data_IF_031445629739
#
_entry.id   IF_031445629739
#
_cell.length_a   1.000
_cell.length_b   1.000
_cell.length_c   1.000
_cell.angle_alpha   90.00
_cell.angle_beta   90.00
_cell.angle_gamma   90.00
#
_symmetry.space_group_name_H-M   'P 1'
#
loop_
_entity.id
_entity.type
_entity.pdbx_description
1 polymer ?
#
# COMPACT_ATOMS: atom_id res chain seq x y z
N UNK A 1 -14.68 -6.84 24.41
CA UNK A 1 -13.93 -7.40 23.68
C UNK A 1 -14.31 -7.45 22.19
N UNK A 2 -13.35 -7.28 21.18
CA UNK A 2 -13.85 -7.31 19.74
C UNK A 2 -14.63 -8.32 18.98
N UNK A 3 -15.77 -8.22 18.27
CA UNK A 3 -16.55 -9.13 17.91
C UNK A 3 -15.38 -10.13 17.38
N UNK A 4 -15.35 -11.70 18.17
CA UNK A 4 -14.85 -13.02 17.40
C UNK A 4 -15.10 -13.16 15.92
N UNK A 5 -16.25 -12.78 15.53
CA UNK A 5 -17.32 -13.55 14.58
C UNK A 5 -17.03 -12.12 13.43
N UNK A 6 -16.36 -10.61 14.10
CA UNK A 6 -15.74 -9.99 12.70
C UNK A 6 -15.45 -10.48 11.68
N UNK A 7 -15.63 -9.93 10.10
CA UNK A 7 -15.49 -10.26 8.90
C UNK A 7 -14.16 -8.93 8.41
N UNK A 8 -13.40 -9.15 7.61
CA UNK A 8 -12.29 -8.19 7.66
C UNK A 8 -12.37 -8.04 6.20
N UNK A 9 -12.17 -6.66 5.19
CA UNK A 9 -12.17 -6.73 3.97
C UNK A 9 -10.86 -5.77 3.91
N UNK A 10 -9.95 -5.84 3.19
CA UNK A 10 -8.59 -5.05 3.04
C UNK A 10 -8.37 -5.29 1.57
N UNK A 11 -8.45 -3.41 1.53
CA UNK A 11 -8.54 -2.93 -0.55
C UNK A 11 -6.92 -2.91 -0.18
N UNK A 12 -6.43 -3.54 -1.10
CA UNK A 12 -5.00 -3.17 -1.17
C UNK A 12 -4.78 -2.08 -2.81
N UNK A 13 -3.64 -1.77 -3.05
CA UNK A 13 -3.29 -0.89 -4.20
C UNK A 13 -1.90 -1.18 -4.42
N UNK A 14 -1.34 -0.73 -5.72
CA UNK A 14 0.12 -0.71 -6.14
C UNK A 14 0.99 0.11 -4.60
N UNK A 15 2.01 -0.30 -3.85
CA UNK A 15 2.50 0.07 -2.72
C UNK A 15 2.82 1.67 -3.11
N UNK A 16 3.65 1.71 -4.57
CA UNK A 16 4.14 3.01 -5.25
C UNK A 16 3.27 3.90 -5.26
N UNK A 17 2.00 2.99 -5.99
CA UNK A 17 0.66 3.90 -6.20
C UNK A 17 0.14 5.07 -5.55
N UNK A 18 -0.14 3.83 -4.24
CA UNK A 18 -0.60 4.29 -3.08
C UNK A 18 0.23 5.45 -2.21
N UNK A 19 1.19 5.58 -1.94
CA UNK A 19 2.11 6.56 -1.38
C UNK A 19 2.44 7.41 -2.55
N UNK A 20 2.26 7.31 -3.98
CA UNK A 20 2.31 8.63 -4.74
C UNK A 20 0.68 9.64 -4.19
N UNK A 21 -0.42 8.46 -4.64
CA UNK A 21 -1.89 9.27 -3.76
C UNK A 21 -1.70 9.65 -3.08
N UNK A 22 -1.44 9.00 -1.87
CA UNK A 22 -0.95 9.62 -0.59
C UNK A 22 -0.11 11.33 -0.61
N UNK A 23 0.75 10.84 -0.78
CA UNK A 23 1.97 12.11 -1.24
C UNK A 23 1.32 13.48 -1.76
N UNK A 24 0.52 13.26 -2.90
CA UNK A 24 -0.28 14.23 -3.59
C UNK A 24 -1.35 14.53 -3.65
N UNK A 25 -2.13 13.79 -2.50
CA UNK A 25 -3.32 13.75 -0.94
C UNK A 25 -2.87 15.19 -0.14
N UNK A 26 -1.86 14.79 0.63
CA UNK A 26 -1.29 15.02 1.87
C UNK A 26 -0.75 16.84 1.01
N UNK A 27 -0.20 17.35 0.00
CA UNK A 27 0.03 18.39 -0.54
C UNK A 27 -0.69 19.29 -1.35
N UNK A 28 -2.08 18.39 -1.77
CA UNK A 28 -2.79 19.56 -1.98
C UNK A 28 -3.28 20.82 -1.46
N UNK A 29 -3.78 20.20 -0.27
CA UNK A 29 -4.42 20.49 0.95
C UNK A 29 -3.62 21.50 2.66
N UNK A 30 -3.90 22.37 2.58
CA UNK A 30 -3.03 22.77 3.79
C UNK A 30 -3.41 22.61 5.26
N UNK A 31 -4.84 22.03 5.02
CA UNK A 31 -5.46 21.71 6.48
C UNK A 31 -5.10 19.96 6.62
N UNK A 32 -4.63 19.60 5.47
CA UNK A 32 -4.35 17.95 5.97
C UNK A 32 -3.16 17.72 6.71
N UNK A 33 -3.04 16.54 7.57
CA UNK A 33 -2.29 16.72 8.89
C UNK A 33 -0.99 16.60 8.26
N UNK A 34 -0.45 15.97 7.06
CA UNK A 34 0.71 15.70 6.79
C UNK A 34 1.57 16.61 5.77
N UNK A 35 0.72 17.86 5.42
CA UNK A 35 0.91 18.86 4.82
C UNK A 35 2.32 19.83 4.81
N UNK A 36 2.35 19.83 6.21
CA UNK A 36 3.44 20.70 6.45
C UNK A 36 4.91 19.48 6.29
N UNK A 37 4.68 18.21 5.99
CA UNK A 37 5.71 17.44 6.11
C UNK A 37 5.89 17.38 4.43
N UNK A 38 5.12 17.61 3.98
CA UNK A 38 5.10 17.51 1.85
C UNK A 38 5.38 18.78 1.18
N UNK A 39 4.77 19.67 2.05
CA UNK A 39 5.07 21.06 1.29
C UNK A 39 5.75 21.24 0.55
N UNK A 40 7.17 21.24 0.65
CA UNK A 40 8.39 21.58 0.50
C UNK A 40 9.05 20.65 -0.11
N UNK A 41 8.88 19.33 -0.38
CA UNK A 41 9.16 18.47 -1.21
C UNK A 41 8.51 17.87 -2.58
N UNK A 42 9.78 17.57 -3.55
CA UNK A 42 8.55 16.77 -4.55
C UNK A 42 8.77 15.24 -4.04
N UNK A 43 8.26 14.71 -5.24
CA UNK A 43 8.15 13.10 -4.51
C UNK A 43 9.37 12.41 -4.69
N UNK A 44 10.53 13.03 -5.21
CA UNK A 44 11.52 12.39 -5.08
C UNK A 44 11.72 12.91 -4.12
N UNK A 45 12.45 13.59 -3.67
CA UNK A 45 12.96 14.37 -2.57
C UNK A 45 12.13 14.09 -1.23
N UNK A 46 11.10 13.52 -1.05
CA UNK A 46 10.36 12.98 -0.07
C UNK A 46 10.62 11.63 0.06
N UNK A 47 10.48 10.88 -1.13
CA UNK A 47 10.78 9.39 -0.79
C UNK A 47 12.65 9.00 -0.89
N UNK A 48 13.19 9.70 -1.20
CA UNK A 48 14.98 9.50 -0.63
C UNK A 48 14.92 9.98 0.95
N UNK A 49 14.22 10.85 1.56
CA UNK A 49 14.56 11.28 2.43
C UNK A 49 13.38 9.77 3.77
N UNK A 50 12.24 9.68 3.60
CA UNK A 50 11.60 8.80 3.81
C UNK A 50 12.30 7.21 4.04
N UNK A 51 12.80 7.19 2.73
CA UNK A 51 13.32 5.34 2.84
C UNK A 51 15.02 5.72 3.62
N UNK A 52 15.36 6.78 3.74
CA UNK A 52 16.24 6.71 4.49
C UNK A 52 16.04 6.33 6.11
N UNK A 53 15.36 7.32 5.89
CA UNK A 53 14.80 7.47 7.82
C UNK A 53 14.26 6.27 7.96
N UNK A 54 13.21 5.25 7.14
CA UNK A 54 12.75 4.02 7.58
C UNK A 54 13.92 2.84 7.48
N UNK A 55 14.82 2.88 7.00
CA UNK A 55 15.67 1.74 6.83
C UNK A 55 17.01 2.33 7.85
N UNK A 56 17.01 3.52 8.32
CA UNK A 56 17.84 3.18 9.32
C UNK A 56 16.99 2.90 10.83
N UNK A 57 15.50 3.20 10.69
CA UNK A 57 14.49 2.37 12.06
C UNK A 57 14.44 1.29 11.83
N UNK A 58 14.58 0.37 11.02
CA UNK A 58 14.58 -1.16 10.44
C UNK A 58 16.22 -1.66 10.93
N UNK A 59 16.47 -0.97 10.38
CA UNK A 59 18.39 -1.53 11.12
C UNK A 59 18.38 -1.64 12.20
N UNK A 60 18.35 -0.42 13.11
CA UNK A 60 17.84 -0.46 14.28
C UNK A 60 17.34 -1.37 15.10
N UNK A 61 16.00 -1.80 14.70
CA UNK A 61 14.96 -2.76 15.04
C UNK A 61 15.31 -4.10 14.85
N UNK A 62 16.33 -4.55 13.66
CA UNK A 62 17.13 -5.67 13.56
C UNK A 62 18.26 -5.94 14.51
N UNK A 63 18.60 -5.25 15.40
CA UNK A 63 19.39 -5.97 16.45
C UNK A 63 18.94 -6.22 17.77
N UNK A 64 17.48 -6.30 17.35
CA UNK A 64 16.29 -6.83 18.87
C UNK A 64 15.92 -8.24 17.85
N UNK A 65 16.38 -8.54 16.64
CA UNK A 65 15.34 -9.52 16.27
C UNK A 65 15.08 -10.84 17.05
N UNK A 66 16.10 -10.90 17.72
CA UNK A 66 16.80 -12.27 18.38
C UNK A 66 16.32 -12.59 19.86
N UNK A 67 15.70 -10.89 20.75
CA UNK A 67 15.03 -10.90 21.66
C UNK A 67 13.52 -11.31 22.05
N UNK A 68 12.66 -12.49 22.33
CA UNK A 68 11.79 -12.59 22.71
C UNK A 68 11.07 -11.54 23.82
N UNK A 69 9.72 -11.62 23.24
CA UNK A 69 9.28 -10.66 24.26
C UNK A 69 8.49 -11.76 25.15
N UNK A 70 9.44 -11.49 26.56
CA UNK A 70 8.98 -12.45 27.84
C UNK A 70 7.46 -12.27 28.05
N UNK A 71 7.08 -13.81 27.91
CA UNK A 71 5.36 -14.08 28.27
C UNK A 71 4.41 -14.84 27.25
N UNK A 72 3.35 -15.33 28.09
CA UNK A 72 2.73 -15.91 27.03
C UNK A 72 1.50 -15.05 26.55
N UNK A 73 2.24 -13.92 25.66
CA UNK A 73 1.64 -12.81 24.90
C UNK A 73 0.52 -13.01 23.59
N UNK A 74 -0.91 -12.40 23.70
CA UNK A 74 -1.31 -12.92 22.25
C UNK A 74 -0.65 -12.62 20.80
N UNK A 75 -0.31 -13.82 19.92
CA UNK A 75 0.14 -13.39 18.62
C UNK A 75 -0.43 -12.08 17.66
N UNK A 76 0.33 -11.15 17.32
CA UNK A 76 0.41 -9.33 17.19
C UNK A 76 0.30 -8.86 17.88
N UNK A 77 0.27 -7.45 17.19
CA UNK A 77 0.66 -6.20 18.19
C UNK A 77 1.30 -6.15 19.37
N UNK A 78 2.57 -7.03 19.39
CA UNK A 78 3.40 -6.88 20.45
C UNK A 78 3.51 -8.40 21.41
N UNK A 79 2.58 -8.95 20.96
CA UNK A 79 2.83 -10.36 21.94
C UNK A 79 2.91 -11.72 20.50
N UNK A 80 3.48 -12.63 20.60
CA UNK A 80 4.27 -13.24 19.94
C UNK A 80 5.35 -13.07 19.04
N UNK A 81 5.52 -11.77 19.02
CA UNK A 81 6.41 -11.11 17.86
C UNK A 81 7.97 -10.47 18.66
N UNK A 82 9.17 -10.97 18.23
CA UNK A 82 9.95 -10.66 18.87
C UNK A 82 10.33 -9.02 18.72
N UNK A 83 11.01 -8.73 20.11
CA UNK A 83 11.00 -7.21 20.06
C UNK A 83 11.42 -6.40 18.43
N UNK A 84 12.27 -7.10 18.08
CA UNK A 84 12.90 -6.73 16.72
C UNK A 84 11.79 -6.57 15.96
N UNK A 85 10.42 -7.20 15.34
CA UNK A 85 9.50 -7.54 14.99
C UNK A 85 8.56 -6.10 15.24
N UNK A 86 8.67 -6.31 16.47
CA UNK A 86 7.53 -5.13 16.96
C UNK A 86 8.19 -4.05 16.74
N UNK A 87 9.25 -3.64 16.99
CA UNK A 87 10.26 -2.37 17.00
C UNK A 87 10.16 -1.74 14.89
N UNK A 88 10.35 -2.98 14.20
CA UNK A 88 9.98 -2.97 12.71
C UNK A 88 8.50 -2.50 12.47
N UNK A 89 7.43 -3.10 13.08
CA UNK A 89 6.41 -2.88 12.70
C UNK A 89 6.28 -1.02 12.60
N UNK A 90 6.65 -0.74 14.06
CA UNK A 90 6.48 0.36 14.61
C UNK A 90 7.21 1.52 13.56
N UNK A 91 8.26 1.24 13.34
CA UNK A 91 9.17 1.42 12.17
C UNK A 91 7.49 1.99 10.75
N UNK A 92 7.15 1.11 10.41
CA UNK A 92 6.67 1.34 9.60
C UNK A 92 5.39 2.08 9.57
N UNK A 93 4.58 1.83 11.10
CA UNK A 93 2.94 2.61 11.17
C UNK A 93 3.13 4.21 11.59
N UNK A 94 4.88 4.63 11.91
CA UNK A 94 4.60 5.98 12.33
C UNK A 94 4.98 6.72 10.53
N UNK A 95 5.46 6.19 9.67
CA UNK A 95 5.50 6.65 8.63
C UNK A 95 4.00 6.53 7.55
N UNK A 96 3.10 7.29 7.65
CA UNK A 96 1.90 7.37 6.84
C UNK A 96 1.98 7.14 5.38
N UNK A 97 2.93 7.98 4.78
CA UNK A 97 3.08 8.06 3.49
C UNK A 97 3.62 7.06 2.81
N UNK A 98 4.65 6.24 3.13
CA UNK A 98 5.29 5.24 2.27
C UNK A 98 5.26 3.99 3.17
N UNK A 99 5.77 4.50 4.46
CA UNK A 99 5.04 2.76 5.63
C UNK A 99 4.33 2.31 5.54
N UNK A 100 2.80 2.89 5.39
CA UNK A 100 1.44 2.15 5.38
C UNK A 100 1.56 1.52 4.20
N UNK A 101 2.22 1.60 2.71
CA UNK A 101 2.16 0.89 2.04
C UNK A 101 2.92 -0.75 2.19
N UNK A 102 3.64 -0.76 3.44
CA UNK A 102 4.11 -2.12 4.02
C UNK A 102 3.07 -2.94 4.45
N UNK A 103 2.27 -3.97 3.18
CA UNK A 103 0.87 -4.74 3.57
C UNK A 103 1.14 -5.61 4.87
N UNK A 104 2.29 -5.77 4.44
CA UNK A 104 2.86 -7.66 4.90
C UNK A 104 3.11 -7.33 6.63
N UNK A 105 3.89 -6.00 7.09
CA UNK A 105 4.05 -6.06 8.09
C UNK A 105 2.25 -6.11 9.43
N UNK A 106 1.45 -5.22 8.58
CA UNK A 106 0.33 -5.07 8.99
C UNK A 106 -0.53 -6.06 9.09
N UNK A 107 -0.77 -6.94 7.64
CA UNK A 107 -1.57 -8.15 7.33
C UNK A 107 -1.29 -9.53 8.02
N UNK A 108 -0.14 -9.60 8.29
CA UNK A 108 0.48 -10.44 9.49
C UNK A 108 0.18 -10.26 10.65
N UNK A 109 -0.07 -9.51 11.77
CA UNK A 109 -0.96 -9.25 12.56
C UNK A 109 -2.10 -9.66 12.64
N UNK A 110 -3.30 -9.19 11.40
CA UNK A 110 -4.53 -9.21 11.12
C UNK A 110 -4.58 -10.96 10.88
N UNK A 111 -3.90 -11.52 10.57
CA UNK A 111 -3.74 -13.33 10.21
C UNK A 111 -3.18 -14.26 11.41
N UNK A 112 -2.53 -13.01 12.71
CA UNK A 112 -2.12 -13.70 14.00
C UNK A 112 -3.92 -14.20 14.86
N UNK A 113 -4.59 -12.95 14.50
CA UNK A 113 -5.53 -12.75 15.41
C UNK A 113 -7.13 -13.36 14.66
N UNK A 114 -7.24 -13.64 13.38
CA UNK A 114 -8.50 -13.92 12.37
C UNK A 114 -7.79 -15.21 11.53
N UNK A 115 -9.02 -15.94 11.37
CA UNK A 115 -8.83 -17.11 10.74
C UNK A 115 -8.64 -16.73 9.16
N UNK A 116 -8.50 -17.42 8.35
CA UNK A 116 -8.52 -16.99 6.95
C UNK A 116 -9.42 -16.28 6.21
N UNK A 117 -10.67 -17.67 6.58
CA UNK A 117 -11.87 -17.10 6.22
C UNK A 117 -12.49 -16.31 6.76
N UNK A 118 -11.85 -15.21 7.96
CA UNK A 118 -12.42 -13.95 8.09
C UNK A 118 -11.73 -12.80 7.68
N UNK A 119 -10.71 -13.43 7.04
CA UNK A 119 -9.75 -11.64 6.26
C UNK A 119 -9.66 -11.99 4.88
N UNK A 120 -10.92 -11.00 3.65
CA UNK A 120 -10.50 -10.95 2.29
C UNK A 120 -9.53 -10.01 1.72
N UNK A 121 -8.59 -10.35 1.22
CA UNK A 121 -7.49 -9.31 0.67
C UNK A 121 -8.14 -8.93 -0.57
N UNK A 122 -8.33 -7.64 -1.21
CA UNK A 122 -9.14 -7.79 -2.44
C UNK A 122 -7.93 -6.38 -2.66
N UNK A 123 -7.79 -6.37 -4.20
CA UNK A 123 -6.81 -5.59 -5.24
C UNK A 123 -7.86 -4.17 -5.69
N UNK A 124 -7.14 -3.00 -5.77
CA UNK A 124 -7.59 -1.98 -6.81
C UNK A 124 -7.80 -2.57 -8.45
N UNK A 125 -6.49 -2.91 -8.69
CA UNK A 125 -6.57 -3.18 -9.80
C UNK A 125 -7.80 -4.21 -10.38
N UNK A 126 -7.74 -5.22 -9.53
CA UNK A 126 -8.88 -6.17 -10.03
C UNK A 126 -10.29 -5.63 -9.66
N UNK A 127 -10.30 -4.30 -8.73
CA UNK A 127 -11.86 -3.72 -8.55
C UNK A 127 -11.97 -2.90 -10.29
N UNK A 128 -10.54 -2.51 -10.62
CA UNK A 128 -11.00 -1.46 -11.80
C UNK A 128 -10.61 -2.47 -13.14
N UNK A 129 -10.02 -3.07 -13.26
CA UNK A 129 -10.49 -4.21 -14.88
C UNK A 129 -11.66 -5.12 -14.50
N UNK A 130 -11.75 -5.49 -13.31
CA UNK A 130 -13.31 -6.67 -12.88
C UNK A 130 -13.71 -6.82 -12.21
N UNK A 131 -14.73 -5.28 -11.93
CA UNK A 131 -15.33 -4.79 -11.06
C UNK A 131 -16.53 -5.97 -10.40
N UNK A 132 -17.16 -6.39 -11.65
CA UNK A 132 -18.10 -7.59 -11.27
C UNK A 132 -17.50 -8.81 -10.52
N UNK A 133 -16.76 -9.26 -10.92
CA UNK A 133 -15.57 -10.58 -9.86
C UNK A 133 -15.36 -9.63 -8.28
N UNK A 134 -14.99 -8.79 -8.51
CA UNK A 134 -14.65 -8.18 -7.13
C UNK A 134 -15.88 -8.21 -6.44
N UNK A 135 -16.40 -7.31 -6.30
CA UNK A 135 -17.76 -7.48 -6.19
C UNK A 135 -18.43 -8.75 -5.68
N UNK A 136 -18.45 -9.58 -7.05
CA UNK A 136 -19.00 -11.13 -6.04
C UNK A 136 -18.33 -11.80 -5.20
N UNK A 137 -16.59 -11.84 -4.98
CA UNK A 137 -15.99 -12.09 -4.06
C UNK A 137 -16.59 -11.38 -2.92
N UNK A 138 -16.95 -10.37 -2.56
CA UNK A 138 -17.23 -9.53 -1.58
C UNK A 138 -18.65 -10.12 -0.76
N UNK A 139 -19.48 -10.44 -1.50
CA UNK A 139 -20.80 -10.87 -1.57
C UNK A 139 -20.60 -12.31 -0.78
N UNK A 140 -20.05 -12.69 -1.54
CA UNK A 140 -19.60 -14.65 -1.43
C UNK A 140 -18.96 -14.47 0.06
N UNK A 141 -18.30 -14.16 0.17
CA UNK A 141 -17.37 -13.18 1.74
C UNK A 141 -18.25 -13.16 2.65
N UNK A 142 -19.14 -12.11 2.37
CA UNK A 142 -20.00 -11.73 3.93
C UNK A 142 -20.94 -12.86 4.11
N UNK A 143 -21.53 -13.52 2.81
CA UNK A 143 -22.69 -14.43 2.63
C UNK A 143 -24.01 -13.71 2.14
N UNK A 144 -23.40 -12.87 1.47
CA UNK A 144 -24.62 -11.97 0.79
C UNK A 144 -25.30 -12.46 -0.31
N UNK A 145 -26.78 -12.95 -0.41
CA UNK A 145 -26.82 -13.27 -2.06
C UNK A 145 -26.32 -12.04 -3.16
N UNK A 146 -26.18 -13.39 -4.08
CA UNK A 146 -25.60 -12.35 -5.28
C UNK A 146 -26.72 -11.15 -6.01
N UNK A 147 -26.01 -10.06 -6.32
CA UNK A 147 -27.27 -8.95 -6.67
C UNK A 147 -27.17 -9.03 -7.99
N UNK A 148 -28.05 -8.79 -8.96
CA UNK A 148 -27.65 -8.01 -10.33
C UNK A 148 -27.58 -6.62 -10.81
N UNK A 149 -26.08 -6.49 -10.63
CA UNK A 149 -25.95 -5.43 -10.97
C UNK A 149 -25.67 -4.78 -12.15
N UNK A 150 -26.30 -3.51 -12.54
CA UNK A 150 -26.02 -2.82 -14.00
C UNK A 150 -24.69 -2.86 -14.39
N UNK A 151 -24.53 -3.53 -15.75
CA UNK A 151 -23.21 -3.35 -16.50
C UNK A 151 -22.63 -2.38 -16.85
N UNK A 152 -23.81 -0.86 -16.86
CA UNK A 152 -23.38 0.39 -17.36
C UNK A 152 -22.75 0.94 -16.05
N UNK A 153 -22.93 0.40 -14.76
CA UNK A 153 -23.00 1.21 -13.54
C UNK A 153 -21.76 0.64 -13.17
N UNK A 154 -21.77 -0.28 -13.24
CA UNK A 154 -20.54 -1.07 -12.39
C UNK A 154 -19.13 -0.22 -13.17
N UNK A 155 -19.26 -0.12 -14.29
CA UNK A 155 -17.79 -0.06 -15.23
C UNK A 155 -17.52 1.91 -14.94
N UNK A 156 -18.43 2.49 -14.37
CA UNK A 156 -18.46 3.94 -14.46
C UNK A 156 -17.77 4.34 -13.11
N UNK A 157 -16.19 5.13 -14.16
CA UNK A 157 -15.72 5.51 -12.76
C UNK A 157 -15.90 7.04 -12.58
N UNK A 158 -16.22 7.53 -11.43
CA UNK A 158 -16.69 8.85 -10.99
C UNK A 158 -15.58 9.69 -10.78
N UNK A 159 -15.41 10.77 -10.70
CA UNK A 159 -14.29 11.55 -10.10
C UNK A 159 -12.82 11.58 -10.66
N UNK A 160 -12.49 10.84 -12.21
CA UNK A 160 -11.35 10.97 -12.97
C UNK A 160 -10.86 11.96 -12.40
N UNK A 161 -11.34 13.50 -12.38
CA UNK A 161 -10.17 14.77 -11.98
C UNK A 161 -8.93 14.52 -11.41
N UNK A 162 -8.91 13.50 -10.62
CA UNK A 162 -7.13 13.27 -9.88
C UNK A 162 -6.74 11.72 -10.44
N UNK A 163 -6.13 11.95 -11.66
CA UNK A 163 -5.66 10.64 -11.89
C UNK A 163 -4.44 10.45 -10.93
N UNK A 164 -4.30 9.67 -10.10
CA UNK A 164 -2.90 9.46 -9.52
C UNK A 164 -2.63 7.89 -10.03
N UNK A 165 -2.28 7.60 -11.43
CA UNK A 165 -1.97 6.40 -11.99
C UNK A 165 -0.89 7.31 -12.62
N UNK A 166 0.69 6.37 -12.66
CA UNK A 166 1.48 7.26 -13.42
C UNK A 166 1.24 7.24 -15.24
N UNK A 167 0.50 6.09 -15.19
CA UNK A 167 0.09 5.91 -16.81
C UNK A 167 -0.88 6.92 -17.36
N UNK A 168 -1.73 8.18 -16.47
CA UNK A 168 -2.54 8.85 -17.29
C UNK A 168 -1.78 9.51 -18.07
N UNK A 169 -1.57 9.36 -19.34
CA UNK A 169 -1.60 10.57 -20.30
C UNK A 169 -2.41 11.72 -20.04
N UNK A 170 -2.18 12.81 -19.47
CA UNK A 170 -2.71 14.29 -19.82
C UNK A 170 -2.64 14.50 -21.10
N UNK A 171 -3.49 15.71 -21.67
CA UNK A 171 -3.84 16.24 -23.02
C UNK A 171 -2.61 17.24 -22.39
N UNK A 172 -1.65 17.43 -23.67
CA UNK A 172 -0.55 18.33 -23.53
C UNK A 172 -0.86 19.86 -22.67
N UNK A 173 -2.11 19.84 -23.06
CA UNK A 173 -2.59 21.69 -22.54
C UNK A 173 -2.86 21.32 -20.79
N UNK A 174 -2.88 20.45 -20.47
CA UNK A 174 -3.36 20.23 -18.68
C UNK A 174 -2.20 20.54 -18.43
N UNK A 175 -1.04 19.62 -18.73
CA UNK A 175 0.68 20.60 -18.45
C UNK A 175 0.65 22.02 -18.22
N UNK A 176 0.83 22.70 -17.21
CA UNK A 176 0.95 23.95 -17.17
C UNK A 176 2.65 24.08 -17.72
N UNK A 177 2.60 24.32 -18.83
CA UNK A 177 3.99 24.99 -19.20
C UNK A 177 4.78 25.61 -18.41
N UNK A 178 5.71 24.82 -17.39
CA UNK A 178 6.95 25.13 -16.95
C UNK A 178 8.05 26.23 -17.85
N UNK A 179 7.91 27.32 -18.17
CA UNK A 179 8.50 27.95 -18.84
C UNK A 179 10.09 27.78 -17.69
N UNK A 180 10.72 27.06 -18.37
CA UNK A 180 12.36 26.30 -18.39
C UNK A 180 12.58 25.55 -19.10
N UNK A 181 13.79 26.05 -20.21
CA UNK A 181 14.31 25.80 -21.18
C UNK A 181 15.00 23.69 -21.17
N UNK A 182 14.10 23.03 -20.04
CA UNK A 182 15.36 21.85 -20.14
C UNK A 182 14.03 20.65 -20.88
N UNK A 183 15.06 19.61 -21.49
CA UNK A 183 13.83 18.55 -22.07
C UNK A 183 13.23 17.65 -20.96
N UNK A 184 12.13 17.22 -21.17
CA UNK A 184 11.02 16.47 -20.85
C UNK A 184 11.71 15.53 -20.25
N UNK A 185 13.28 14.87 -20.78
CA UNK A 185 13.44 13.38 -20.24
C UNK A 185 14.55 14.01 -18.99
N UNK A 186 15.23 14.87 -18.75
CA UNK A 186 15.66 15.35 -17.86
C UNK A 186 14.57 15.55 -15.89
N UNK A 187 13.46 16.51 -16.27
CA UNK A 187 12.66 16.34 -16.02
C UNK A 187 11.47 14.99 -15.26
N UNK A 188 11.86 14.04 -15.74
CA UNK A 188 11.07 12.77 -15.23
C UNK A 188 12.25 11.99 -14.68
N UNK A 189 13.07 11.81 -14.95
CA UNK A 189 14.12 10.71 -14.16
C UNK A 189 14.33 11.50 -12.43
N UNK A 190 14.18 12.31 -12.36
CA UNK A 190 14.39 12.11 -10.91
C UNK A 190 12.69 11.74 -10.35
N UNK A 191 11.49 11.60 -10.62
CA UNK A 191 10.70 10.51 -10.47
C UNK A 191 10.54 9.13 -10.69
N UNK A 192 10.77 8.78 -11.90
CA UNK A 192 11.49 7.17 -12.03
C UNK A 192 12.24 6.75 -11.29
N UNK A 193 13.30 7.50 -11.07
CA UNK A 193 14.31 7.54 -9.73
C UNK A 193 13.50 6.82 -8.87
N UNK A 194 13.00 7.90 -8.26
CA UNK A 194 11.92 7.25 -7.19
C UNK A 194 11.24 6.50 -6.94
N UNK A 195 10.32 6.33 -8.18
CA UNK A 195 9.61 5.20 -7.91
C UNK A 195 10.72 4.17 -8.35
N UNK A 196 11.77 3.67 -9.12
CA UNK A 196 12.43 2.43 -8.37
C UNK A 196 12.79 2.28 -7.33
N UNK A 197 13.58 3.10 -6.66
CA UNK A 197 13.77 3.15 -5.46
C UNK A 197 12.50 2.66 -4.66
N UNK A 198 11.15 2.95 -4.69
CA UNK A 198 9.98 2.29 -3.82
C UNK A 198 10.08 0.97 -4.54
N UNK A 199 10.06 0.96 -5.64
CA UNK A 199 9.99 -0.86 -6.17
C UNK A 199 10.97 -1.42 -5.32
N UNK A 200 12.26 -1.24 -5.05
CA UNK A 200 13.30 -1.90 -4.42
C UNK A 200 13.15 -2.23 -2.76
N UNK A 201 12.61 -0.75 -2.37
CA UNK A 201 12.02 -1.01 -0.97
C UNK A 201 10.90 -1.84 -0.59
N UNK A 202 10.15 -1.95 -1.10
CA UNK A 202 9.05 -2.89 -1.34
C UNK A 202 8.90 -4.32 -2.20
N UNK A 203 10.21 -4.23 -2.76
CA UNK A 203 10.60 -5.83 -3.13
C UNK A 203 10.30 -6.59 -2.41
N UNK A 204 11.23 -6.77 -1.28
CA UNK A 204 11.27 -8.04 -0.15
C UNK A 204 9.59 -8.16 0.65
N UNK A 205 9.00 -7.17 0.82
CA UNK A 205 7.61 -7.48 1.46
C UNK A 205 6.39 -7.60 0.50
N UNK A 206 6.52 -7.57 -0.63
CA UNK A 206 5.71 -8.30 -2.16
C UNK A 206 6.18 -9.05 -2.42
N UNK A 207 7.50 -9.64 -2.27
CA UNK A 207 8.14 -11.18 -2.43
C UNK A 207 7.31 -12.19 -0.89
N UNK A 208 7.29 -11.55 0.39
CA UNK A 208 6.65 -12.04 1.49
C UNK A 208 4.91 -12.11 1.19
N UNK A 209 4.44 -11.35 0.44
CA UNK A 209 2.94 -11.49 0.40
C UNK A 209 2.30 -12.31 -0.81
N UNK A 210 3.65 -12.86 -1.67
CA UNK A 210 3.74 -13.95 -2.87
C UNK A 210 3.32 -14.92 -2.25
N UNK A 211 4.39 -15.48 -1.39
CA UNK A 211 4.38 -16.37 -0.58
C UNK A 211 2.80 -16.82 -0.15
N UNK A 212 2.30 -15.80 0.64
CA UNK A 212 1.49 -15.93 1.70
C UNK A 212 -0.11 -16.14 0.35
N UNK A 213 0.42 -15.58 -0.97
CA UNK A 213 -0.64 -16.22 -1.57
C UNK A 213 -0.68 -17.68 -2.21
N UNK A 214 0.83 -17.89 -3.00
CA UNK A 214 1.05 -19.56 -2.79
C UNK A 214 0.08 -20.11 -1.78
N UNK A 215 0.72 -19.73 -0.38
CA UNK A 215 0.31 -20.57 1.05
C UNK A 215 -1.29 -20.16 0.78
N UNK A 216 -2.14 -20.05 0.19
CA UNK A 216 -3.76 -19.83 0.22
C UNK A 216 -4.13 -18.62 1.56
N UNK A 217 -2.93 -18.10 2.00
CA UNK A 217 -3.34 -17.36 3.47
C UNK A 217 -4.20 -15.91 2.80
N UNK A 218 -4.00 -15.45 1.35
CA UNK A 218 -4.69 -14.18 1.33
C UNK A 218 -4.78 -14.35 -0.24
N UNK A 219 -5.19 -14.24 -1.02
CA UNK A 219 -5.80 -13.89 -2.25
C UNK A 219 -4.85 -13.16 -3.37
N UNK A 220 -4.69 -14.15 -4.52
CA UNK A 220 -3.66 -13.76 -5.29
C UNK A 220 -2.84 -12.62 -5.96
N UNK A 221 -2.07 -12.67 -5.91
CA UNK A 221 -1.68 -10.91 -5.83
C UNK A 221 -1.54 -10.78 -7.56
N UNK A 222 -2.29 -9.52 -7.73
CA UNK A 222 -2.34 -9.28 -9.40
C UNK A 222 -1.00 -9.47 -10.11
N UNK A 223 -0.78 -10.08 -11.30
CA UNK A 223 -0.01 -10.15 -12.29
C UNK A 223 1.10 -8.89 -12.55
N UNK A 224 0.92 -7.79 -12.56
CA UNK A 224 0.93 -6.80 -12.81
C UNK A 224 2.14 -6.67 -12.01
N UNK A 225 1.88 -7.04 -10.54
CA UNK A 225 2.42 -6.70 -9.12
C UNK A 225 3.60 -7.76 -9.47
N UNK A 226 3.11 -8.95 -9.51
CA UNK A 226 4.50 -9.80 -9.52
C UNK A 226 5.64 -9.55 -10.55
N UNK A 227 4.68 -8.79 -11.88
CA UNK A 227 6.12 -8.60 -12.83
C UNK A 227 6.84 -7.13 -12.47
N UNK A 228 6.51 -6.52 -11.25
CA UNK A 228 7.32 -5.30 -11.14
C UNK A 228 7.89 -5.39 -10.07
N UNK A 229 7.72 -6.73 -9.08
CA UNK A 229 8.28 -7.08 -7.45
C UNK A 229 8.95 -8.73 -7.83
N UNK A 230 9.00 -9.22 -8.77
CA UNK A 230 9.91 -10.15 -8.90
C UNK A 230 11.34 -10.20 -9.07
#
# INVERSE_FOLDING_TARGET
MLNPKMKIIVVLRDPVQRALSRFLEQKRNERFPLHREVKNHTFATFVDQEIADMTACVERASAFKNQLATGAVPVGWGGGMSLGQWMEAQCFARKNIIGWSAYDVFLENYLAHFPPDQVLVLYTNELAENPLSTIRKTEAFLGAPEFKYDPTRLSMVFNSRACYHWKCAKKANEIKAAEDSEPVTARTAPFLEAVSRLTAFFKPRMQRMFKWAEEGRIADVPPAWRSTYA
#
